data_IF_068210656037
#
_entry.id   IF_068210656037
#
_cell.length_a   1.000
_cell.length_b   1.000
_cell.length_c   1.000
_cell.angle_alpha   90.00
_cell.angle_beta   90.00
_cell.angle_gamma   90.00
#
_symmetry.space_group_name_H-M   'P 1'
#
loop_
_entity.id
_entity.type
_entity.pdbx_description
1 polymer ?
#
# COMPACT_ATOMS: atom_id res chain seq x y z
N UNK A 1 -6.17 -9.94 21.74
CA UNK A 1 -5.05 -10.43 21.33
C UNK A 1 -4.09 -9.31 20.55
N UNK A 2 -2.99 -9.48 20.88
CA UNK A 2 -1.84 -9.15 19.84
C UNK A 2 -1.98 -9.59 18.73
N UNK A 3 -2.10 -8.49 17.60
CA UNK A 3 -2.08 -9.25 16.18
C UNK A 3 -0.65 -9.84 15.85
N UNK A 4 -0.48 -11.42 15.34
CA UNK A 4 0.91 -11.81 14.84
C UNK A 4 0.51 -11.81 13.34
N UNK A 5 1.28 -10.90 12.73
CA UNK A 5 1.53 -10.64 11.61
C UNK A 5 3.02 -11.19 11.12
N UNK A 6 3.15 -11.96 9.67
CA UNK A 6 4.23 -12.01 8.97
C UNK A 6 4.79 -10.87 8.31
N UNK A 7 6.22 -10.86 8.69
CA UNK A 7 6.72 -9.60 7.52
C UNK A 7 7.76 -10.37 6.35
N UNK A 8 7.27 -10.10 5.07
CA UNK A 8 7.51 -9.86 3.92
C UNK A 8 8.67 -9.01 3.26
N UNK A 9 9.91 -9.52 2.83
CA UNK A 9 11.03 -8.17 2.13
C UNK A 9 10.51 -8.98 0.18
N UNK A 10 10.17 -8.05 -0.68
CA UNK A 10 9.96 -8.59 -2.13
C UNK A 10 10.93 -7.78 -2.75
N UNK A 11 12.14 -8.61 -2.54
CA UNK A 11 13.12 -7.88 -3.59
C UNK A 11 13.36 -7.93 -5.05
N UNK A 12 12.79 -7.41 -5.78
CA UNK A 12 12.79 -7.10 -7.16
C UNK A 12 14.43 -7.03 -8.52
N UNK A 13 14.89 -8.20 -7.26
CA UNK A 13 16.39 -8.15 -8.09
C UNK A 13 17.12 -6.96 -8.47
N UNK A 14 17.44 -6.86 -6.77
CA UNK A 14 18.25 -5.31 -6.67
C UNK A 14 19.48 -5.77 -7.27
N UNK A 15 20.51 -5.10 -7.45
CA UNK A 15 22.21 -4.93 -8.44
C UNK A 15 22.80 -4.27 -7.16
N UNK A 16 22.10 -3.39 -5.89
CA UNK A 16 23.04 -2.74 -5.62
C UNK A 16 23.74 -3.25 -3.70
N UNK A 17 23.04 -4.76 -3.68
CA UNK A 17 23.73 -5.20 -2.18
C UNK A 17 22.73 -5.61 -1.36
N UNK A 18 21.63 -4.58 -1.85
CA UNK A 18 19.73 -4.88 -1.29
C UNK A 18 19.61 -6.10 -0.94
N UNK A 19 19.78 -7.21 -1.79
CA UNK A 19 19.37 -8.55 -1.80
C UNK A 19 20.34 -9.36 -1.07
N UNK A 20 21.37 -8.79 -0.80
CA UNK A 20 22.49 -9.93 -0.21
C UNK A 20 22.03 -9.47 1.03
N UNK A 21 21.80 -7.53 1.93
CA UNK A 21 21.49 -7.43 2.99
C UNK A 21 20.32 -7.89 3.17
N UNK A 22 19.21 -8.33 2.36
CA UNK A 22 17.90 -8.82 2.93
C UNK A 22 18.06 -10.27 3.45
N UNK A 23 19.02 -11.36 2.59
CA UNK A 23 18.97 -12.45 3.03
C UNK A 23 19.59 -12.78 4.43
N UNK A 24 20.66 -12.01 4.68
CA UNK A 24 21.52 -11.65 5.05
C UNK A 24 20.58 -11.57 6.70
N UNK A 25 19.59 -10.61 6.68
CA UNK A 25 18.93 -10.09 8.13
C UNK A 25 18.21 -11.20 9.07
N UNK A 26 18.07 -12.13 8.02
CA UNK A 26 17.20 -13.07 9.10
C UNK A 26 15.61 -13.30 8.85
N UNK A 27 15.42 -12.45 8.01
CA UNK A 27 13.70 -12.09 7.79
C UNK A 27 13.33 -12.75 6.84
N UNK A 28 12.12 -12.82 6.43
CA UNK A 28 11.15 -13.63 5.46
C UNK A 28 11.47 -12.95 4.61
N UNK A 29 11.88 -13.49 3.34
CA UNK A 29 12.00 -12.60 1.68
C UNK A 29 11.42 -13.20 0.42
N UNK A 30 11.14 -12.57 -0.67
CA UNK A 30 10.77 -13.27 -2.01
C UNK A 30 11.76 -12.59 -2.91
N UNK A 31 12.33 -13.11 -3.37
CA UNK A 31 13.59 -12.27 -4.87
C UNK A 31 12.74 -13.02 -5.86
N UNK A 32 12.64 -11.87 -6.85
CA UNK A 32 12.54 -11.50 -7.86
C UNK A 32 13.52 -11.82 -9.16
N UNK A 33 13.77 -12.99 -9.92
CA UNK A 33 15.03 -12.55 -10.84
C UNK A 33 15.54 -11.41 -11.09
N UNK A 34 14.70 -10.67 -11.87
CA UNK A 34 14.54 -9.35 -12.49
C UNK A 34 13.57 -8.26 -11.96
N UNK A 35 13.58 -6.95 -11.90
CA UNK A 35 12.82 -5.91 -12.01
C UNK A 35 12.01 -5.73 -13.39
N UNK A 36 10.44 -6.32 -12.49
CA UNK A 36 9.56 -5.84 -13.56
C UNK A 36 8.45 -4.95 -13.50
N UNK A 37 9.13 -4.19 -12.33
CA UNK A 37 8.11 -2.97 -11.63
C UNK A 37 7.29 -3.26 -10.63
N UNK A 38 6.65 -2.18 -9.85
CA UNK A 38 6.22 -2.06 -8.27
C UNK A 38 4.99 -2.99 -8.59
N UNK A 39 4.43 -2.91 -9.31
CA UNK A 39 3.16 -3.43 -9.82
C UNK A 39 3.40 -4.91 -9.20
N UNK A 40 4.46 -6.02 -10.76
CA UNK A 40 4.92 -7.09 -10.46
C UNK A 40 4.97 -7.17 -9.23
N UNK A 41 5.63 -6.96 -7.97
CA UNK A 41 6.24 -6.93 -7.02
C UNK A 41 4.77 -7.10 -5.80
N UNK A 42 4.42 -5.96 -6.30
CA UNK A 42 2.62 -5.91 -5.61
C UNK A 42 1.74 -7.74 -5.53
N UNK A 43 1.88 -7.76 -7.12
CA UNK A 43 0.99 -8.86 -7.34
C UNK A 43 1.45 -9.98 -7.08
N UNK A 44 2.89 -10.55 -6.92
CA UNK A 44 3.55 -11.07 -6.11
C UNK A 44 3.62 -11.94 -4.95
N UNK A 45 3.12 -10.53 -4.12
CA UNK A 45 3.35 -10.43 -2.70
C UNK A 45 1.68 -10.56 -2.55
N UNK A 46 0.79 -10.18 -3.45
CA UNK A 46 -0.74 -10.77 -3.13
C UNK A 46 -0.89 -12.71 -3.42
N UNK A 47 -0.44 -13.37 -4.40
CA UNK A 47 -0.53 -13.94 -4.71
C UNK A 47 -0.11 -14.87 -3.80
N UNK A 48 1.50 -14.94 -3.57
CA UNK A 48 1.95 -15.21 -2.08
C UNK A 48 1.00 -15.67 -0.50
N UNK A 49 0.45 -14.20 -0.71
CA UNK A 49 -0.08 -14.63 0.48
C UNK A 49 -1.52 -15.13 0.69
N UNK A 50 -2.53 -15.05 -0.64
CA UNK A 50 -3.32 -15.92 -0.91
C UNK A 50 -2.98 -17.61 -1.18
N UNK A 51 -2.30 -17.65 -1.67
CA UNK A 51 -1.51 -19.03 -1.38
C UNK A 51 -1.21 -19.83 0.09
N UNK A 52 -0.93 -18.72 0.83
CA UNK A 52 -0.48 -19.33 2.23
C UNK A 52 -1.90 -18.62 2.92
N UNK A 53 -2.75 -18.69 2.12
CA UNK A 53 -3.87 -18.33 3.58
C UNK A 53 -4.17 -16.96 4.33
N UNK A 54 -3.31 -16.13 3.98
CA UNK A 54 -3.21 -14.81 4.75
C UNK A 54 -4.94 -13.84 4.25
N UNK A 55 -5.22 -13.45 5.27
CA UNK A 55 -6.51 -12.84 5.59
C UNK A 55 -6.23 -11.33 4.84
N UNK A 56 -5.26 -10.98 5.22
CA UNK A 56 -5.19 -9.52 5.37
C UNK A 56 -3.33 -9.06 4.92
N UNK A 57 -3.67 -8.07 4.06
CA UNK A 57 -2.39 -7.95 3.34
C UNK A 57 -1.91 -6.26 3.53
N UNK A 58 -0.59 -6.02 4.37
CA UNK A 58 -0.36 -4.46 4.35
C UNK A 58 0.86 -4.00 3.45
N UNK A 59 0.70 -3.10 2.36
CA UNK A 59 2.17 -2.89 1.72
C UNK A 59 2.82 -1.72 2.19
N UNK A 60 4.31 -1.73 2.43
CA UNK A 60 5.05 -1.06 2.87
C UNK A 60 6.18 -0.32 1.91
N UNK A 61 6.48 0.64 1.60
CA UNK A 61 7.57 0.81 0.27
C UNK A 61 9.22 0.74 1.18
N UNK A 62 10.13 -0.04 0.39
CA UNK A 62 11.03 0.17 1.20
C UNK A 62 12.38 1.37 1.27
N UNK A 63 12.03 2.35 0.55
CA UNK A 63 12.25 3.85 0.05
C UNK A 63 12.59 4.61 1.31
N UNK A 64 12.32 4.18 2.67
CA UNK A 64 12.59 4.96 3.96
C UNK A 64 11.60 6.02 3.97
N UNK A 65 10.50 6.11 3.45
CA UNK A 65 9.70 7.33 3.43
C UNK A 65 8.12 7.03 4.36
N UNK A 66 7.72 5.38 4.38
CA UNK A 66 7.32 5.03 5.39
C UNK A 66 7.80 4.26 6.93
N UNK A 67 7.16 5.05 7.77
CA UNK A 67 7.53 4.29 9.17
C UNK A 67 6.54 3.21 9.56
N UNK A 68 7.55 2.08 9.55
CA UNK A 68 7.09 0.58 10.05
C UNK A 68 6.48 0.62 11.25
N UNK A 69 6.45 1.48 12.53
CA UNK A 69 5.79 1.94 13.52
C UNK A 69 4.17 2.09 13.49
N UNK A 70 4.07 2.21 12.19
CA UNK A 70 2.42 2.94 11.34
C UNK A 70 1.84 2.04 11.49
N UNK A 71 2.59 1.17 10.90
CA UNK A 71 1.39 -0.80 10.60
C UNK A 71 0.62 -0.75 11.08
N UNK A 72 0.22 -0.88 12.85
CA UNK A 72 -0.86 -1.03 13.50
C UNK A 72 -1.84 -0.30 12.92
N UNK A 73 -1.36 1.16 12.87
CA UNK A 73 -2.86 2.12 12.33
C UNK A 73 -3.62 2.11 11.42
N UNK A 74 -2.88 1.02 10.19
CA UNK A 74 -3.24 1.11 9.02
C UNK A 74 -4.04 -0.24 9.00
N UNK A 75 -3.73 -1.09 9.78
CA UNK A 75 -3.88 -3.00 9.92
C UNK A 75 -5.16 -2.64 11.12
N UNK A 76 -5.28 -2.13 12.36
CA UNK A 76 -6.12 -2.11 13.09
C UNK A 76 -8.04 -2.26 13.17
N UNK A 77 -7.50 -1.13 11.63
CA UNK A 77 -9.15 -0.85 11.49
C UNK A 77 -9.85 -2.14 10.66
N UNK A 78 -8.89 -2.85 9.95
CA UNK A 78 -9.65 -3.74 9.23
C UNK A 78 -10.20 -5.46 10.68
N UNK A 79 -9.03 -5.56 11.36
CA UNK A 79 -9.03 -6.40 12.26
C UNK A 79 -10.12 -5.56 13.50
N UNK A 80 -10.47 -5.09 14.03
CA UNK A 80 -11.12 -4.13 15.06
C UNK A 80 -12.68 -4.17 14.54
N UNK A 81 -12.85 -3.00 13.39
CA UNK A 81 -14.01 -2.32 12.95
C UNK A 81 -14.37 -2.78 11.68
N UNK A 82 -13.78 -4.28 11.27
CA UNK A 82 -14.74 -4.55 10.15
C UNK A 82 -14.22 -4.32 8.61
N UNK A 83 -13.32 -3.12 8.76
CA UNK A 83 -13.10 -2.34 7.67
C UNK A 83 -12.21 -3.31 6.43
N UNK A 84 -12.45 -3.10 5.47
CA UNK A 84 -12.04 -3.81 4.15
C UNK A 84 -10.56 -3.15 3.47
N UNK A 85 -11.02 -2.03 3.79
CA UNK A 85 -9.88 -1.16 2.51
C UNK A 85 -9.81 0.32 3.79
N UNK A 86 -8.32 -0.45 4.16
CA UNK A 86 -7.11 1.44 4.81
C UNK A 86 -6.37 1.88 3.70
N UNK A 87 -6.66 2.86 4.08
CA UNK A 87 -5.49 4.15 2.86
C UNK A 87 -4.89 4.78 3.83
N UNK A 88 -3.49 4.64 4.35
CA UNK A 88 -2.49 5.99 4.99
C UNK A 88 -3.02 7.44 4.31
N UNK A 89 -2.92 8.30 5.28
CA UNK A 89 -2.87 9.95 4.67
C UNK A 89 -1.74 10.58 5.37
N UNK A 90 -1.12 11.36 4.52
CA UNK A 90 -0.28 12.47 5.33
C UNK A 90 -1.04 13.60 5.87
N UNK A 91 -2.54 14.01 5.12
CA UNK A 91 -3.18 15.28 5.37
C UNK A 91 -4.37 15.15 6.71
N UNK A 92 -4.69 14.09 7.06
CA UNK A 92 -5.47 13.64 7.95
C UNK A 92 -4.33 14.85 9.14
N UNK A 93 -3.63 14.34 9.90
CA UNK A 93 -2.56 14.93 10.68
C UNK A 93 -1.21 15.93 10.21
N UNK A 94 -1.20 16.66 9.39
CA UNK A 94 -0.23 17.25 8.17
C UNK A 94 0.39 17.96 9.26
N UNK A 95 0.75 18.60 10.69
CA UNK A 95 1.51 18.89 11.08
C UNK A 95 3.04 17.75 11.42
N UNK A 96 2.54 16.58 11.14
CA UNK A 96 3.49 15.20 11.56
C UNK A 96 4.18 15.08 10.08
N UNK A 97 3.84 15.75 9.31
CA UNK A 97 4.50 15.77 7.66
C UNK A 97 5.26 17.01 7.52
N UNK A 98 6.03 18.01 7.95
CA UNK A 98 6.42 18.87 7.58
C UNK A 98 7.76 18.66 6.21
N UNK A 99 8.26 17.74 6.25
CA UNK A 99 9.19 17.71 4.89
C UNK A 99 8.71 17.18 3.50
N UNK A 100 7.34 17.43 3.82
CA UNK A 100 6.67 16.76 2.60
C UNK A 100 6.91 17.91 0.94
N UNK A 101 7.14 17.85 -0.04
CA UNK A 101 7.58 18.35 -1.00
C UNK A 101 6.60 19.47 -1.32
N UNK A 102 6.42 20.80 -1.10
CA UNK A 102 5.47 21.64 -1.58
C UNK A 102 4.31 21.42 -2.58
N UNK A 103 5.01 20.92 -3.88
CA UNK A 103 4.19 21.36 -4.70
C UNK A 103 3.58 19.77 -4.57
N UNK A 104 3.67 18.62 -4.19
CA UNK A 104 2.57 17.70 -3.48
C UNK A 104 2.02 18.33 -2.25
N UNK A 105 2.18 19.07 -1.02
CA UNK A 105 1.06 19.47 -0.26
C UNK A 105 0.33 20.14 -1.27
N UNK A 106 -0.06 20.98 -2.59
CA UNK A 106 -0.81 21.58 -3.04
C UNK A 106 -1.73 20.28 -4.09
N UNK A 107 -0.71 20.22 -4.89
CA UNK A 107 -1.56 18.81 -5.81
C UNK A 107 -2.44 17.86 -5.46
N UNK A 108 -1.79 16.83 -4.18
CA UNK A 108 -2.13 16.09 -3.75
C UNK A 108 -3.77 16.31 -2.80
N UNK A 109 -4.00 17.26 -2.48
CA UNK A 109 -5.55 17.60 -1.78
C UNK A 109 -6.42 18.37 -3.23
N UNK A 110 -5.97 18.75 -4.26
CA UNK A 110 -6.51 19.47 -4.97
C UNK A 110 -7.41 17.76 -5.86
N UNK A 111 -5.96 16.76 -6.40
CA UNK A 111 -6.40 15.62 -6.83
C UNK A 111 -7.44 14.69 -5.75
N UNK A 112 -6.99 14.71 -4.63
CA UNK A 112 -7.99 13.88 -3.56
C UNK A 112 -9.25 14.58 -3.77
N UNK A 113 -9.31 15.73 -3.95
CA UNK A 113 -10.65 16.00 -4.01
C UNK A 113 -11.34 16.05 -5.39
N UNK A 114 -11.20 15.98 -6.53
CA UNK A 114 -11.29 15.12 -7.67
C UNK A 114 -12.18 13.97 -7.45
N UNK A 115 -11.09 13.20 -7.02
CA UNK A 115 -11.21 11.73 -6.86
C UNK A 115 -11.89 11.51 -5.84
N UNK A 116 -12.41 12.64 -4.84
CA UNK A 116 -13.78 11.79 -4.19
C UNK A 116 -14.77 12.58 -4.86
N UNK A 117 -14.65 13.75 -5.29
CA UNK A 117 -16.29 13.97 -6.30
C UNK A 117 -16.85 12.72 -6.97
N UNK A 118 -15.44 12.63 -7.71
CA UNK A 118 -16.00 11.45 -9.24
C UNK A 118 -16.40 10.35 -8.20
N UNK A 119 -15.53 9.60 -6.94
CA UNK A 119 -15.92 8.81 -6.23
C UNK A 119 -17.11 8.28 -5.28
N UNK A 120 -17.97 9.47 -5.28
CA UNK A 120 -18.99 10.15 -3.77
C UNK A 120 -17.93 9.38 -3.02
N UNK A 121 -17.43 9.00 -2.53
CA UNK A 121 -16.35 9.25 -1.04
C UNK A 121 -15.18 9.81 -1.12
N UNK A 122 -15.26 10.38 0.36
CA UNK A 122 -13.99 11.04 0.86
C UNK A 122 -12.61 10.65 0.97
N UNK A 123 -12.24 10.96 0.13
CA UNK A 123 -10.51 11.03 -0.01
C UNK A 123 -9.79 12.02 0.20
N UNK A 124 -8.53 12.01 1.22
CA UNK A 124 -7.54 13.40 1.44
C UNK A 124 -6.31 12.90 0.68
N UNK A 125 -5.51 11.60 0.32
CA UNK A 125 -4.53 11.41 0.42
C UNK A 125 -4.30 9.89 -0.81
N UNK A 126 -4.98 10.53 -2.34
CA UNK A 126 -5.11 9.48 -3.28
C UNK A 126 -3.84 8.77 -3.40
N UNK A 127 -2.46 9.17 -2.83
CA UNK A 127 -1.02 8.85 -3.51
C UNK A 127 -0.25 7.77 -2.29
N UNK A 128 -1.16 7.74 -1.35
CA UNK A 128 0.16 7.03 -0.55
C UNK A 128 -0.17 5.94 -0.45
N UNK A 129 0.67 4.93 -0.77
CA UNK A 129 0.83 3.56 -0.69
C UNK A 129 1.08 2.92 0.36
N UNK A 130 0.87 3.69 1.40
CA UNK A 130 0.96 2.95 2.93
C UNK A 130 -0.76 2.56 3.09
N UNK A 131 -0.97 1.09 2.66
CA UNK A 131 -2.61 0.52 2.41
C UNK A 131 -2.41 -0.85 3.30
N UNK A 132 -3.83 -1.15 3.55
CA UNK A 132 -4.15 -2.64 3.91
C UNK A 132 -5.58 -2.59 3.62
N UNK A 133 -5.69 -4.07 3.15
CA UNK A 133 -7.11 -4.56 2.68
C UNK A 133 -6.86 -6.43 3.25
N UNK A 134 -7.96 -6.47 3.67
CA UNK A 134 -8.54 -7.71 3.13
C UNK A 134 -8.29 -8.73 1.73
N UNK A 135 -7.38 -9.67 1.70
CA UNK A 135 -7.24 -10.53 0.08
C UNK A 135 -8.78 -10.86 0.07
N UNK A 136 -9.64 -11.04 0.32
CA UNK A 136 -11.14 -11.28 0.10
C UNK A 136 -11.56 -9.94 -1.47
N UNK A 137 -10.61 -9.02 -0.98
CA UNK A 137 -11.37 -7.91 -2.09
C UNK A 137 -10.80 -8.20 -3.45
N UNK A 138 -9.36 -8.69 -3.37
CA UNK A 138 -8.87 -9.77 -4.98
C UNK A 138 -9.30 -10.54 -4.89
N UNK A 139 -10.22 -11.50 -4.49
CA UNK A 139 -10.61 -12.39 -4.82
C UNK A 139 -12.30 -12.30 -5.52
N UNK A 140 -12.92 -11.56 -4.50
CA UNK A 140 -14.06 -10.92 -5.06
C UNK A 140 -14.50 -10.28 -6.31
N UNK A 141 -12.86 -9.90 -6.56
CA UNK A 141 -13.20 -8.18 -7.82
C UNK A 141 -13.22 -9.10 -8.67
N UNK A 142 -13.40 -8.86 -10.06
CA UNK A 142 -13.03 -9.39 -11.37
C UNK A 142 -12.03 -8.87 -11.56
N UNK A 143 -10.90 -8.82 -10.34
CA UNK A 143 -9.83 -8.10 -10.74
C UNK A 143 -8.40 -9.03 -11.90
N UNK A 144 -8.77 -8.92 -13.09
CA UNK A 144 -7.27 -9.18 -13.48
C UNK A 144 -6.26 -8.61 -13.11
N UNK A 145 -5.60 -9.24 -12.43
CA UNK A 145 -4.22 -9.20 -11.91
C UNK A 145 -3.07 -9.69 -12.58
N UNK A 146 -3.44 -10.60 -13.23
CA UNK A 146 -2.31 -11.24 -14.59
C UNK A 146 -2.36 -10.23 -15.71
N UNK A 147 -2.86 -8.89 -15.93
CA UNK A 147 -2.20 -8.59 -16.92
C UNK A 147 -0.54 -7.69 -16.39
N UNK A 148 0.03 -7.71 -18.32
CA UNK A 148 1.33 -7.22 -17.91
C UNK A 148 1.41 -5.88 -17.65
N UNK A 149 0.37 -5.26 -18.42
CA UNK A 149 0.25 -3.49 -18.24
C UNK A 149 -0.18 -3.06 -16.81
N UNK A 150 -0.07 -4.11 -15.46
CA UNK A 150 0.01 -3.53 -14.73
C UNK A 150 0.88 -3.82 -14.01
N UNK A 151 1.99 -4.64 -14.81
CA UNK A 151 3.23 -4.49 -13.52
C UNK A 151 4.11 -3.45 -13.26
N UNK A 152 3.69 -2.65 -14.17
CA UNK A 152 4.65 -1.09 -13.89
C UNK A 152 3.85 -0.23 -12.73
N UNK A 153 3.60 1.10 -12.28
CA UNK A 153 2.94 1.97 -11.69
C UNK A 153 1.33 2.04 -11.85
N UNK A 154 0.58 1.04 -12.92
CA UNK A 154 -0.64 0.92 -13.28
C UNK A 154 -1.65 0.08 -12.16
N UNK A 155 -1.33 -0.92 -11.74
CA UNK A 155 -1.16 -1.95 -10.65
C UNK A 155 -1.86 -0.79 -9.52
N UNK A 156 -1.54 0.13 -8.27
CA UNK A 156 -2.00 0.94 -7.71
C UNK A 156 -3.36 1.64 -8.14
N UNK A 157 -3.61 2.68 -9.49
CA UNK A 157 -4.56 3.57 -9.92
C UNK A 157 -5.60 2.55 -10.42
N UNK A 158 -5.39 1.14 -11.00
CA UNK A 158 -6.54 0.47 -11.24
C UNK A 158 -7.16 -0.17 -10.22
N UNK A 159 -6.47 -0.78 -9.25
CA UNK A 159 -6.48 -1.76 -8.19
C UNK A 159 -7.77 -0.66 -6.89
N UNK A 160 -7.17 0.59 -6.87
CA UNK A 160 -7.73 1.74 -6.26
C UNK A 160 -8.78 2.00 -6.63
N UNK A 161 -9.09 2.34 -8.08
CA UNK A 161 -10.18 2.42 -8.77
C UNK A 161 -11.29 1.82 -8.64
N UNK A 162 -11.15 0.34 -8.34
CA UNK A 162 -11.71 -0.68 -8.34
C UNK A 162 -12.54 -0.84 -7.09
N UNK A 163 -11.73 -0.47 -6.34
CA UNK A 163 -11.52 -0.65 -4.67
C UNK A 163 -12.91 0.66 -4.10
N UNK A 164 -12.88 1.97 -4.60
CA UNK A 164 -13.72 3.27 -4.73
C UNK A 164 -14.84 2.87 -5.56
N UNK A 165 -15.39 2.64 -6.96
CA UNK A 165 -15.82 2.08 -7.26
C UNK A 165 -16.92 1.23 -6.56
N UNK A 166 -16.86 0.29 -5.83
CA UNK A 166 -17.19 -0.55 -5.15
C UNK A 166 -17.97 0.08 -4.27
N UNK A 167 -19.27 0.51 -3.87
CA UNK A 167 -20.26 0.81 -2.66
C UNK A 167 -20.29 -0.39 -1.95
N UNK A 168 -19.95 -1.25 -1.83
CA UNK A 168 -19.73 -2.64 -0.61
C UNK A 168 -18.77 -2.84 0.21
N UNK A 169 -17.35 -2.29 -0.53
CA UNK A 169 -16.27 -1.93 0.34
C UNK A 169 -16.29 -0.72 1.08
N UNK A 170 -16.13 -1.95 2.48
CA UNK A 170 -16.41 -0.61 3.74
C UNK A 170 -14.42 -0.47 3.64
N UNK A 171 -14.81 1.25 3.30
CA UNK A 171 -13.10 2.16 3.28
C UNK A 171 -12.93 3.10 4.62
N UNK A 172 -12.16 3.12 5.12
CA UNK A 172 -11.17 4.35 5.79
C UNK A 172 -10.07 4.66 5.68
N UNK A 173 -9.77 6.10 5.89
CA UNK A 173 -8.34 7.15 5.68
C UNK A 173 -7.97 6.65 7.55
N UNK A 174 -6.86 6.30 7.70
CA UNK A 174 -6.37 6.90 8.65
C UNK A 174 -4.94 7.46 8.90
N UNK A 175 -4.21 8.44 9.83
CA UNK A 175 -3.38 9.53 9.42
C UNK A 175 -1.95 8.53 9.81
N UNK A 176 -1.02 9.03 8.95
CA UNK A 176 -0.02 8.34 8.77
C UNK A 176 1.45 9.52 8.66
N UNK A 177 2.15 8.93 8.94
CA UNK A 177 3.43 9.77 8.70
C UNK A 177 4.72 9.12 7.64
N UNK A 178 5.07 10.34 7.04
CA UNK A 178 5.99 9.96 5.87
C UNK A 178 7.21 10.97 5.55
N UNK A 179 8.22 10.57 6.07
CA UNK A 179 9.67 11.23 5.87
C UNK A 179 10.37 11.90 4.58
N UNK A 180 10.47 12.52 4.43
CA UNK A 180 11.16 13.14 2.82
C UNK A 180 12.47 13.15 2.95
N UNK A 181 13.58 12.30 2.61
CA UNK A 181 14.68 12.92 2.56
C UNK A 181 15.19 14.39 2.27
N UNK A 182 15.50 14.92 3.05
CA UNK A 182 16.43 16.64 3.01
C UNK A 182 17.29 16.10 1.72
N UNK A 183 17.05 16.51 0.86
CA UNK A 183 18.33 16.76 -0.76
C UNK A 183 19.31 17.12 -0.09
#
# INVERSE_FOLDING_TARGET
SEYKGDFYFIDSGSTDGSSEFIKNSGHHYISLEKNLGVGYSIITAIKFAIENEYEIICGISGNNKMDPNEINNVVNPIIKEDIDFVQGSRFINYESNSNTPKFRVVSIPILSKIISFLFKTKVTDVTCGFRAYKLELVKRAKFEIDKKWLYGYSFEPYFYTNVFLDQHVLKKEVPVKMSYPSD
#
